data_IF_458343881298
#
_entry.id   IF_458343881298
#
_cell.length_a   1.000
_cell.length_b   1.000
_cell.length_c   1.000
_cell.angle_alpha   90.00
_cell.angle_beta   90.00
_cell.angle_gamma   90.00
#
_symmetry.space_group_name_H-M   'P 1'
#
loop_
_entity.id
_entity.type
_entity.pdbx_description
1 polymer ?
#
# COMPACT_ATOMS: atom_id res chain seq x y z
N UNK A 1 7.98 15.79 5.31
CA UNK A 1 9.04 14.50 5.56
C UNK A 1 10.60 15.83 6.23
N UNK A 2 10.16 17.01 6.47
CA UNK A 2 10.98 17.89 6.39
C UNK A 2 11.23 18.20 7.79
N UNK A 3 9.65 17.77 8.37
CA UNK A 3 9.95 17.87 9.77
C UNK A 3 10.32 16.32 10.71
N UNK A 4 10.47 15.38 9.99
CA UNK A 4 11.22 14.46 10.83
C UNK A 4 12.78 14.54 10.28
N UNK A 5 13.27 15.34 9.77
CA UNK A 5 14.83 16.00 9.72
C UNK A 5 14.74 16.77 10.74
N UNK A 6 14.27 17.31 11.46
CA UNK A 6 14.22 18.54 12.41
C UNK A 6 13.54 17.63 14.12
N UNK A 7 12.53 16.97 13.41
CA UNK A 7 12.10 15.86 15.30
C UNK A 7 12.53 15.26 14.84
N UNK A 8 13.34 13.85 15.69
CA UNK A 8 14.07 12.13 15.66
C UNK A 8 12.94 12.46 16.73
N UNK A 9 12.14 12.28 17.38
CA UNK A 9 10.98 12.03 18.14
C UNK A 9 9.63 11.07 17.14
N UNK A 10 9.76 12.06 15.67
CA UNK A 10 8.78 12.06 14.74
C UNK A 10 8.86 10.59 14.00
N UNK A 11 10.34 10.18 14.31
CA UNK A 11 10.87 9.27 13.38
C UNK A 11 10.27 7.31 13.87
N UNK A 12 9.69 7.61 15.11
CA UNK A 12 9.51 6.33 15.40
C UNK A 12 8.06 5.83 15.06
N UNK A 13 7.00 7.10 15.06
CA UNK A 13 6.00 7.00 15.01
C UNK A 13 4.94 6.59 13.17
N UNK A 14 4.05 5.85 13.35
CA UNK A 14 3.45 5.89 12.48
C UNK A 14 2.62 6.81 12.13
N UNK A 15 1.84 7.07 10.82
CA UNK A 15 0.81 8.20 10.45
C UNK A 15 0.05 8.39 11.43
N UNK A 16 -0.52 7.46 12.04
CA UNK A 16 -1.84 7.64 13.01
C UNK A 16 -1.40 8.56 14.00
N UNK A 17 -0.15 7.74 14.41
CA UNK A 17 0.45 8.29 16.03
C UNK A 17 0.87 9.92 15.44
N UNK A 18 1.39 10.35 14.40
CA UNK A 18 2.19 11.87 13.78
C UNK A 18 1.41 12.43 13.94
N UNK A 19 -0.01 12.32 13.45
CA UNK A 19 -1.45 13.23 13.36
C UNK A 19 -1.98 13.76 15.03
N UNK A 20 -1.58 12.49 15.40
CA UNK A 20 -2.13 13.02 17.26
C UNK A 20 -1.05 13.94 17.75
N UNK A 21 0.37 13.48 17.68
CA UNK A 21 1.65 14.58 18.46
C UNK A 21 2.06 15.78 17.23
N UNK A 22 1.76 15.78 16.22
CA UNK A 22 2.14 16.76 15.45
C UNK A 22 0.89 17.55 14.41
N UNK A 23 0.97 18.97 14.42
CA UNK A 23 0.10 19.54 13.23
C UNK A 23 0.44 20.49 12.72
N UNK A 24 -0.21 20.22 11.23
CA UNK A 24 -0.07 20.60 10.18
C UNK A 24 -0.22 21.83 9.87
N UNK A 25 0.95 23.27 10.10
CA UNK A 25 0.27 24.72 10.29
C UNK A 25 0.40 25.04 8.73
N UNK A 26 -0.74 25.16 8.31
CA UNK A 26 -0.92 25.61 6.69
C UNK A 26 -0.17 26.97 6.10
N UNK A 27 -0.26 28.16 6.97
CA UNK A 27 0.38 28.95 7.05
C UNK A 27 1.95 29.05 6.28
N UNK A 28 2.43 28.17 7.30
CA UNK A 28 4.16 28.09 7.01
C UNK A 28 4.46 26.92 6.57
N UNK A 29 3.50 25.82 5.97
CA UNK A 29 3.44 24.68 5.10
C UNK A 29 4.40 23.72 5.91
N UNK A 30 4.49 23.61 7.21
CA UNK A 30 5.33 22.36 8.19
C UNK A 30 4.29 21.67 8.92
N UNK A 31 4.88 20.62 9.50
CA UNK A 31 4.47 20.05 10.58
C UNK A 31 4.94 20.92 11.86
N UNK A 32 4.45 21.00 12.82
CA UNK A 32 4.91 21.52 14.46
C UNK A 32 4.47 20.33 15.66
N UNK A 33 5.29 20.17 16.60
CA UNK A 33 4.97 19.90 17.63
C UNK A 33 3.10 20.73 18.13
N UNK A 34 2.45 19.50 18.51
CA UNK A 34 1.06 19.90 19.13
C UNK A 34 1.25 20.32 20.89
N UNK A 35 0.89 21.57 20.84
CA UNK A 35 0.66 22.26 22.24
C UNK A 35 -0.38 21.59 23.19
N UNK A 36 -1.52 21.68 22.77
CA UNK A 36 -2.98 21.05 23.54
C UNK A 36 -3.96 20.16 22.49
N UNK A 37 -4.67 19.48 23.20
CA UNK A 37 -5.68 18.88 22.13
C UNK A 37 -5.13 17.52 21.65
N UNK A 38 -6.43 16.74 21.43
CA UNK A 38 -6.01 15.27 20.77
C UNK A 38 -6.57 15.61 19.19
N UNK A 39 -6.19 14.59 18.64
CA UNK A 39 -6.93 14.33 17.05
C UNK A 39 -6.77 13.10 16.55
N UNK A 40 -7.75 12.45 15.77
CA UNK A 40 -7.16 11.09 15.04
C UNK A 40 -7.38 11.83 13.86
N UNK A 41 -6.15 11.62 12.99
CA UNK A 41 -6.18 11.86 11.90
C UNK A 41 -6.87 11.13 10.79
N UNK A 42 -7.58 11.42 9.79
CA UNK A 42 -7.74 10.10 8.91
C UNK A 42 -6.92 10.57 7.95
N UNK A 43 -7.19 9.32 7.08
CA UNK A 43 -6.36 9.51 5.84
C UNK A 43 -7.64 9.21 4.87
N UNK A 44 -7.53 10.20 3.56
CA UNK A 44 -8.51 10.07 2.53
C UNK A 44 -8.77 8.33 1.92
N UNK A 45 -9.81 7.97 1.85
CA UNK A 45 -9.72 6.47 1.23
C UNK A 45 -9.42 6.80 -0.35
N UNK A 46 -8.78 6.22 -0.71
CA UNK A 46 -8.20 5.70 -2.28
C UNK A 46 -8.63 4.61 -2.25
N UNK A 47 -9.13 4.55 -3.68
CA UNK A 47 -9.70 2.85 -4.53
C UNK A 47 -8.60 2.43 -4.86
N UNK A 48 -8.45 1.05 -4.96
CA UNK A 48 -7.36 0.00 -5.29
C UNK A 48 -7.34 0.11 -6.91
N UNK A 49 -8.36 0.63 -7.78
CA UNK A 49 -8.19 0.95 -9.06
C UNK A 49 -7.10 2.21 -9.43
N UNK A 50 -7.01 3.28 -8.41
CA UNK A 50 -5.76 3.94 -8.42
C UNK A 50 -4.47 3.68 -8.35
N UNK A 51 -4.35 2.69 -8.45
CA UNK A 51 -2.89 2.03 -9.04
C UNK A 51 -2.19 2.63 -7.61
N UNK A 52 -0.71 2.74 -8.07
CA UNK A 52 0.50 3.55 -6.80
C UNK A 52 0.04 4.69 -5.95
N UNK A 53 -1.17 5.27 -6.15
CA UNK A 53 -1.92 6.24 -5.08
C UNK A 53 -2.35 5.61 -4.00
N UNK A 54 -3.06 4.17 -4.54
CA UNK A 54 -3.63 3.38 -3.48
C UNK A 54 -2.64 2.42 -2.50
N UNK A 55 -1.63 2.28 -3.28
CA UNK A 55 -0.37 1.63 -2.58
C UNK A 55 0.63 2.99 -1.69
N UNK A 56 1.16 3.50 -2.45
CA UNK A 56 1.27 5.00 -2.01
C UNK A 56 0.84 5.18 -0.17
N UNK A 57 -1.04 5.35 0.07
CA UNK A 57 -1.64 5.89 1.09
C UNK A 57 -1.49 4.81 1.80
N UNK A 58 -1.29 2.98 1.13
CA UNK A 58 -1.15 2.07 2.73
C UNK A 58 0.35 1.89 3.16
N UNK A 59 1.83 2.46 2.28
CA UNK A 59 2.70 2.47 2.68
C UNK A 59 2.90 3.31 3.68
N UNK A 60 2.25 4.90 3.70
CA UNK A 60 1.80 5.85 5.09
C UNK A 60 1.35 5.12 6.32
N UNK A 61 0.74 3.99 6.31
CA UNK A 61 0.47 3.66 7.49
C UNK A 61 1.25 2.95 8.44
N UNK A 62 2.44 2.02 7.39
CA UNK A 62 3.28 1.32 8.23
C UNK A 62 4.51 1.87 8.50
N UNK A 63 4.94 2.20 6.93
CA UNK A 63 6.27 3.01 7.17
C UNK A 63 6.65 4.34 8.25
N UNK A 64 8.02 4.31 8.67
CA UNK A 64 8.57 5.15 10.05
C UNK A 64 9.73 5.97 9.66
N UNK A 65 9.92 7.27 9.78
CA UNK A 65 11.69 7.10 10.01
C UNK A 65 11.56 8.30 8.67
N UNK A 66 10.48 8.71 7.73
CA UNK A 66 10.56 8.79 6.10
C UNK A 66 11.39 10.27 6.55
N UNK A 67 12.59 10.83 6.02
CA UNK A 67 13.34 11.86 5.58
C UNK A 67 12.87 12.56 4.11
N UNK A 68 13.34 11.53 3.63
CA UNK A 68 12.64 11.77 1.63
C UNK A 68 11.64 10.81 1.05
N UNK A 69 11.73 11.07 0.08
CA UNK A 69 10.02 10.20 -0.37
C UNK A 69 10.92 9.14 -1.32
N UNK A 70 11.68 8.79 -1.29
CA UNK A 70 12.19 7.70 -1.85
C UNK A 70 12.17 6.88 -0.10
N UNK A 71 12.54 7.51 0.98
CA UNK A 71 11.96 6.29 2.07
C UNK A 71 11.24 5.80 1.96
N UNK A 72 10.20 6.35 1.59
CA UNK A 72 8.59 5.63 1.94
C UNK A 72 8.57 4.24 0.59
N UNK A 73 9.49 4.22 -0.45
CA UNK A 73 9.47 2.91 -0.92
C UNK A 73 10.71 1.94 -0.89
N UNK A 74 11.36 2.19 0.05
CA UNK A 74 12.32 1.56 0.76
C UNK A 74 11.78 0.76 2.00
N UNK A 75 12.38 -0.89 1.70
CA UNK A 75 12.15 -1.82 2.64
C UNK A 75 13.38 -2.34 3.08
N UNK A 76 13.69 -2.23 4.43
CA UNK A 76 14.68 -2.97 4.94
C UNK A 76 15.83 -2.91 4.09
N UNK A 77 16.14 -1.30 4.15
CA UNK A 77 17.62 -0.59 3.24
C UNK A 77 17.55 -1.46 1.84
N UNK A 78 16.41 -1.62 1.39
CA UNK A 78 16.36 -2.06 -0.37
C UNK A 78 15.41 -1.17 -0.88
N UNK A 79 15.56 -0.10 -1.94
CA UNK A 79 14.78 0.57 -2.52
C UNK A 79 14.04 -0.28 -4.08
N UNK A 80 13.03 0.09 -3.65
CA UNK A 80 11.71 -0.58 -4.43
C UNK A 80 11.55 0.07 -6.20
N UNK A 81 10.93 -0.07 -7.40
CA UNK A 81 11.07 0.81 -8.04
C UNK A 81 9.25 1.56 -8.03
N UNK A 82 8.32 0.57 -7.57
CA UNK A 82 7.14 1.11 -7.29
C UNK A 82 6.85 0.79 -5.22
N UNK A 83 5.66 1.78 -4.90
CA UNK A 83 4.90 1.52 -3.85
C UNK A 83 4.39 0.39 -3.54
N UNK A 84 4.20 -0.36 -4.91
CA UNK A 84 3.45 -1.73 -5.09
C UNK A 84 4.28 -2.88 -4.53
N UNK A 85 5.40 -2.38 -4.91
CA UNK A 85 6.55 -3.86 -5.04
C UNK A 85 7.20 -3.79 -3.77
N UNK A 86 6.95 -2.45 -2.64
CA UNK A 86 7.20 -1.98 -1.55
C UNK A 86 6.40 -2.92 -0.32
N UNK A 87 4.84 -2.43 -0.80
CA UNK A 87 4.01 -3.02 -0.26
C UNK A 87 4.17 -4.51 -0.02
N UNK A 88 4.58 -5.23 -1.27
CA UNK A 88 4.70 -6.48 -1.07
C UNK A 88 5.85 -7.38 -0.31
N UNK A 89 6.90 -6.15 -0.93
CA UNK A 89 8.19 -6.82 0.09
C UNK A 89 7.61 -6.97 1.22
N UNK A 90 7.25 -5.63 2.23
CA UNK A 90 6.83 -5.43 3.48
C UNK A 90 5.62 -6.95 4.42
N UNK A 91 5.08 -7.52 2.78
CA UNK A 91 3.84 -8.26 3.14
C UNK A 91 2.37 -7.38 3.38
N UNK A 92 2.11 -6.75 3.35
CA UNK A 92 0.99 -5.62 2.76
C UNK A 92 0.35 -6.52 1.77
N UNK A 93 0.26 -7.40 0.95
CA UNK A 93 0.16 -7.59 -0.62
C UNK A 93 0.55 -9.42 -0.09
N UNK A 94 -0.55 -10.10 -0.28
CA UNK A 94 -0.44 -11.43 -0.61
C UNK A 94 -0.61 -11.69 -2.27
N UNK A 95 0.46 -13.01 -2.34
CA UNK A 95 0.51 -13.54 -3.87
C UNK A 95 -0.61 -14.30 -4.78
N UNK A 96 -0.28 -14.26 -6.02
CA UNK A 96 -1.88 -14.58 -6.83
C UNK A 96 -1.62 -16.08 -6.82
N UNK A 97 -0.91 -16.56 -6.12
CA UNK A 97 -0.86 -18.19 -6.25
C UNK A 97 -1.88 -19.07 -6.39
N UNK A 98 -2.94 -18.92 -5.51
CA UNK A 98 -4.28 -19.24 -5.06
C UNK A 98 -4.98 -19.51 -6.01
N UNK A 99 -5.21 -18.07 -6.96
CA UNK A 99 -5.58 -18.24 -8.22
C UNK A 99 -5.19 -19.01 -9.54
N UNK A 100 -3.57 -19.03 -9.88
CA UNK A 100 -3.05 -19.49 -10.44
C UNK A 100 -3.42 -21.27 -10.44
N UNK A 101 -3.34 -21.43 -9.33
CA UNK A 101 -3.54 -23.18 -9.21
C UNK A 101 -4.75 -23.35 -9.18
N UNK A 102 -6.27 -22.69 -8.64
CA UNK A 102 -6.99 -22.86 -9.03
C UNK A 102 -7.67 -22.92 -10.68
N UNK A 103 -7.00 -21.88 -11.50
CA UNK A 103 -7.52 -21.83 -12.63
C UNK A 103 -6.76 -23.28 -13.40
N UNK A 104 -5.32 -23.33 -13.44
CA UNK A 104 -4.71 -24.49 -13.31
C UNK A 104 -5.70 -25.65 -13.82
N UNK A 105 -5.74 -25.90 -11.83
CA UNK A 105 -7.28 -27.27 -11.76
C UNK A 105 -8.26 -27.17 -12.56
N UNK A 106 -8.81 -25.81 -12.69
CA UNK A 106 -10.21 -26.03 -13.25
C UNK A 106 -9.83 -26.37 -15.15
N UNK A 107 -8.67 -25.88 -15.57
CA UNK A 107 -8.19 -26.48 -16.99
C UNK A 107 -8.28 -28.01 -17.27
N UNK A 108 -8.00 -28.76 -16.48
CA UNK A 108 -7.96 -29.90 -16.68
C UNK A 108 -9.63 -30.71 -16.34
N UNK A 109 -10.39 -29.55 -16.22
CA UNK A 109 -11.82 -30.61 -15.94
C UNK A 109 -12.86 -29.53 -16.36
N UNK A 110 -12.76 -28.31 -16.44
CA UNK A 110 -13.84 -27.24 -17.08
C UNK A 110 -13.62 -27.09 -19.04
N UNK A 111 -14.89 -26.66 -18.95
CA UNK A 111 -15.02 -25.77 -20.49
C UNK A 111 -14.19 -24.33 -20.94
N UNK A 112 -13.94 -24.31 -21.77
CA UNK A 112 -13.06 -23.01 -21.96
C UNK A 112 -13.85 -21.06 -22.02
N UNK A 113 -15.62 -21.81 -22.01
CA UNK A 113 -16.29 -20.86 -21.38
C UNK A 113 -16.05 -20.71 -19.54
N UNK A 114 -16.57 -22.14 -19.43
CA UNK A 114 -16.24 -22.33 -17.93
C UNK A 114 -14.78 -21.23 -17.05
N UNK A 115 -13.67 -21.69 -17.52
CA UNK A 115 -12.79 -21.09 -17.71
C UNK A 115 -12.66 -19.29 -17.88
N UNK A 116 -13.12 -18.81 -19.00
CA UNK A 116 -13.18 -17.77 -18.87
C UNK A 116 -14.39 -16.68 -17.78
N UNK A 117 -15.47 -17.65 -17.67
CA UNK A 117 -16.26 -17.10 -16.56
C UNK A 117 -15.76 -17.12 -15.22
N UNK A 118 -15.13 -18.09 -14.78
CA UNK A 118 -14.38 -18.15 -13.00
C UNK A 118 -13.23 -17.31 -13.27
N UNK A 119 -12.53 -16.73 -14.43
CA UNK A 119 -11.95 -15.79 -14.61
C UNK A 119 -12.58 -14.08 -14.25
N UNK A 120 -13.21 -13.91 -15.10
CA UNK A 120 -14.09 -12.98 -15.16
C UNK A 120 -14.64 -12.66 -13.55
N UNK A 121 -15.07 -13.74 -12.65
CA UNK A 121 -15.50 -13.74 -11.78
C UNK A 121 -14.86 -13.54 -10.30
N UNK A 122 -13.52 -13.95 -10.68
CA UNK A 122 -12.30 -13.96 -9.62
C UNK A 122 -11.50 -12.13 -10.35
N UNK A 123 -11.83 -11.58 -11.41
CA UNK A 123 -11.55 -9.94 -11.59
C UNK A 123 -12.78 -8.97 -10.89
N UNK A 124 -13.72 -9.32 -10.87
CA UNK A 124 -14.70 -8.82 -9.96
C UNK A 124 -14.88 -9.06 -8.53
N UNK A 125 -13.92 -9.87 -8.11
CA UNK A 125 -14.15 -9.84 -6.34
C UNK A 125 -12.95 -8.97 -6.06
N UNK A 126 -12.10 -8.53 -7.03
CA UNK A 126 -10.80 -7.46 -6.70
C UNK A 126 -10.16 -8.00 -5.36
N UNK A 127 -10.12 -9.01 -5.05
CA UNK A 127 -8.97 -9.14 -4.11
C UNK A 127 -8.16 -10.19 -4.75
N UNK A 128 -7.44 -10.65 -6.42
CA UNK A 128 -6.40 -10.69 -7.33
C UNK A 128 -5.79 -8.79 -7.52
N UNK A 129 -4.10 -9.43 -7.26
CA UNK A 129 -2.92 -8.22 -6.82
C UNK A 129 -2.77 -7.82 -8.47
N UNK A 130 -2.63 -8.94 -9.47
CA UNK A 130 -1.85 -8.92 -10.83
C UNK A 130 -2.64 -9.74 -11.65
N UNK A 131 -3.92 -9.40 -12.12
CA UNK A 131 -4.68 -9.56 -12.78
C UNK A 131 -3.71 -10.52 -14.36
N UNK A 132 -2.75 -9.44 -14.95
CA UNK A 132 -2.33 -10.08 -15.84
C UNK A 132 -0.96 -11.60 -15.68
N UNK A 133 -0.50 -11.10 -14.36
CA UNK A 133 0.29 -12.58 -13.84
C UNK A 133 0.02 -13.53 -14.02
N UNK A 134 -1.45 -13.31 -13.06
CA UNK A 134 -2.14 -14.76 -13.21
C UNK A 134 -2.29 -15.18 -14.51
N UNK A 135 -3.14 -14.48 -15.36
CA UNK A 135 -3.31 -14.35 -17.03
C UNK A 135 -2.27 -15.05 -17.70
N UNK A 136 -0.83 -14.24 -17.44
CA UNK A 136 0.04 -15.14 -17.97
C UNK A 136 0.95 -17.16 -17.81
N UNK A 137 0.38 -17.07 -16.50
CA UNK A 137 0.49 -18.08 -15.91
C UNK A 137 -0.02 -19.73 -16.08
N UNK A 138 -0.93 -18.97 -16.19
CA UNK A 138 -2.47 -20.48 -16.29
C UNK A 138 -2.73 -20.62 -17.86
#
# INVERSE_FOLDING_TARGET
MEANKQYPEGRILGYAQYVSKFVYVKRSRCWKLRKSGYTIGRLVWISPFMGELYYLRMMLTVVKGLTCYEDIRTVSNIEYPTFRDACFAIGLLKDDKEYIEAIREAKDRGSGFYLRKLFVTMLLSTSMNRPNHVWEET
#
